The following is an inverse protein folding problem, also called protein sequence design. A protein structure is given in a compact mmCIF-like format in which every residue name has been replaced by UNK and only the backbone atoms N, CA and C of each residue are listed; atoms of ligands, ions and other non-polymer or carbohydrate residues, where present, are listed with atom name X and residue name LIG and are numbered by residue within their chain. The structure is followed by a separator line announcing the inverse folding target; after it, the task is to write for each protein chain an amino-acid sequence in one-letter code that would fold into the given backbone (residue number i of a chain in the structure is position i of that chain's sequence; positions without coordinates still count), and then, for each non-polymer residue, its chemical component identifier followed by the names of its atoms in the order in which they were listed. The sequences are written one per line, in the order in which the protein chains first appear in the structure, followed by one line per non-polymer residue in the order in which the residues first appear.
data_IF_322042010241
#
_entry.id   IF_322042010241
#
_cell.length_a   1.000
_cell.length_b   1.000
_cell.length_c   1.000
_cell.angle_alpha   90.00
_cell.angle_beta   90.00
_cell.angle_gamma   90.00
#
_symmetry.space_group_name_H-M   'P 1'
#
loop_
_entity.id
_entity.type
_entity.pdbx_description
1 polymer ?
#
# COMPACT_ATOMS: atom_id res chain seq x y z
N UNK A 1 -16.25 16.48 6.25
CA UNK A 1 -16.89 15.28 5.34
C UNK A 1 -15.92 14.23 5.61
N UNK A 2 -16.82 12.96 5.45
CA UNK A 2 -16.63 11.45 6.07
C UNK A 2 -16.30 10.85 5.33
N UNK A 3 -15.10 10.23 5.58
CA UNK A 3 -14.28 9.17 4.78
C UNK A 3 -14.56 8.01 4.87
N UNK A 4 -14.51 7.54 3.77
CA UNK A 4 -15.71 6.08 3.20
C UNK A 4 -14.36 5.02 3.34
N UNK A 5 -14.47 3.57 4.55
CA UNK A 5 -13.49 2.71 4.32
C UNK A 5 -13.95 1.94 3.05
N UNK A 6 -13.07 1.50 2.45
CA UNK A 6 -12.60 0.61 1.40
C UNK A 6 -11.79 -0.68 1.48
N UNK A 7 -12.40 -1.29 1.13
CA UNK A 7 -10.98 -2.74 0.90
C UNK A 7 -10.95 -3.58 -0.64
N UNK A 8 -9.58 -3.56 -1.37
CA UNK A 8 -9.62 -3.90 -2.53
C UNK A 8 -8.54 -5.31 -2.25
N UNK A 9 -8.59 -6.53 -2.81
CA UNK A 9 -7.86 -7.76 -3.27
C UNK A 9 -7.11 -7.34 -4.79
N UNK A 10 -5.77 -7.90 -4.31
CA UNK A 10 -5.48 -7.93 -5.71
C UNK A 10 -4.65 -9.51 -5.38
N UNK A 11 -4.78 -10.16 -6.54
CA UNK A 11 -4.14 -11.40 -6.99
C UNK A 11 -2.76 -11.55 -7.59
N UNK A 12 -1.76 -11.27 -6.60
CA UNK A 12 -0.25 -11.69 -6.74
C UNK A 12 0.50 -13.11 -7.10
N UNK A 13 -0.49 -14.10 -7.33
CA UNK A 13 0.16 -15.24 -8.37
C UNK A 13 0.67 -15.99 -6.65
N UNK A 14 2.20 -16.46 -7.31
CA UNK A 14 2.94 -17.36 -6.58
C UNK A 14 4.13 -16.40 -6.63
N UNK A 15 3.39 -15.18 -6.33
CA UNK A 15 4.77 -14.45 -5.61
C UNK A 15 5.17 -14.55 -4.00
N UNK A 16 6.14 -14.80 -4.08
CA UNK A 16 7.05 -14.81 -2.46
C UNK A 16 6.60 -14.23 -1.45
N UNK A 17 6.36 -14.74 -0.25
CA UNK A 17 5.59 -13.35 0.49
C UNK A 17 6.80 -12.66 1.04
N UNK A 18 8.15 -13.38 1.06
CA UNK A 18 9.33 -12.57 1.40
C UNK A 18 9.69 -11.49 0.26
N UNK A 19 9.66 -11.50 -0.64
CA UNK A 19 9.89 -10.45 -1.73
C UNK A 19 8.85 -9.79 -2.30
N UNK A 20 7.19 -10.04 -1.55
CA UNK A 20 6.31 -8.80 -1.69
C UNK A 20 6.39 -8.55 -0.56
N UNK A 21 6.56 -8.98 0.86
CA UNK A 21 6.77 -8.29 1.93
C UNK A 21 8.03 -6.78 1.82
N UNK A 22 9.04 -7.09 1.00
CA UNK A 22 10.48 -5.79 1.18
C UNK A 22 9.14 -4.81 0.15
N UNK A 23 8.87 -5.01 -0.82
CA UNK A 23 8.41 -4.24 -2.31
C UNK A 23 7.26 -3.35 -1.16
N UNK A 24 6.71 -4.35 -0.09
CA UNK A 24 5.59 -3.06 0.87
C UNK A 24 6.02 -2.59 1.57
N UNK A 25 7.14 -2.69 2.00
CA UNK A 25 7.79 -2.34 3.72
C UNK A 25 8.80 -1.61 3.43
N UNK A 26 10.03 -1.79 2.43
CA UNK A 26 11.31 -1.55 2.52
C UNK A 26 11.23 0.19 1.88
N UNK A 27 12.37 1.50 2.17
CA UNK A 27 12.57 2.31 0.97
C UNK A 27 12.66 2.10 -0.32
N UNK A 28 13.78 1.08 -0.88
CA UNK A 28 14.08 0.70 -1.96
C UNK A 28 12.79 -0.43 -2.76
N UNK A 29 12.21 -0.87 -1.83
CA UNK A 29 10.72 -0.98 -2.21
C UNK A 29 9.61 -0.83 -2.98
N UNK A 30 8.77 0.38 -2.11
CA UNK A 30 8.14 1.28 -2.31
C UNK A 30 8.19 2.34 -2.77
N UNK A 31 9.56 2.83 -3.54
CA UNK A 31 10.05 3.74 -4.43
C UNK A 31 9.88 3.17 -5.45
N UNK A 32 10.11 1.74 -6.04
CA UNK A 32 9.68 1.25 -7.19
C UNK A 32 8.28 1.45 -7.67
N UNK A 33 7.49 1.20 -6.97
CA UNK A 33 5.43 1.24 -7.14
C UNK A 33 4.79 2.73 -6.79
N UNK A 34 5.39 2.71 -5.40
CA UNK A 34 4.38 3.60 -4.71
C UNK A 34 4.54 4.78 -4.62
N UNK A 35 5.99 5.30 -4.56
CA UNK A 35 6.50 6.93 -4.45
C UNK A 35 7.19 6.75 -5.17
N UNK A 36 7.97 8.31 -5.76
CA UNK A 36 9.52 8.63 -6.54
C UNK A 36 10.49 8.63 -5.71
N UNK A 37 10.21 8.89 -4.42
CA UNK A 37 10.52 8.68 -3.00
C UNK A 37 10.61 8.67 -1.85
N UNK A 38 10.98 7.95 -1.19
CA UNK A 38 10.58 7.22 -0.23
C UNK A 38 11.57 7.28 1.00
N UNK A 39 11.59 7.87 2.33
CA UNK A 39 12.38 8.06 3.03
C UNK A 39 11.80 7.32 4.35
N UNK A 40 12.27 6.60 4.77
CA UNK A 40 11.69 6.08 6.57
C UNK A 40 12.83 6.09 7.93
N UNK A 41 12.49 6.72 8.47
CA UNK A 41 13.48 7.29 9.92
C UNK A 41 13.17 6.84 10.94
N UNK A 42 13.07 5.64 11.66
CA UNK A 42 12.17 5.18 12.63
C UNK A 42 10.84 4.45 12.32
N UNK A 43 9.41 5.24 12.29
CA UNK A 43 8.35 4.80 12.51
C UNK A 43 7.68 5.93 11.52
N UNK A 44 8.50 6.92 10.95
CA UNK A 44 7.94 7.99 10.04
C UNK A 44 8.97 7.59 8.96
N UNK A 45 7.46 7.82 7.70
CA UNK A 45 7.86 7.64 6.30
C UNK A 45 7.59 9.08 5.51
N UNK A 46 8.55 9.46 4.39
CA UNK A 46 8.46 10.46 3.98
C UNK A 46 8.08 10.06 2.33
N UNK A 47 6.73 10.36 1.79
CA UNK A 47 6.79 9.74 0.25
C UNK A 47 6.64 10.87 -0.34
N UNK A 48 7.56 10.56 -1.50
CA UNK A 48 7.56 12.18 -2.58
C UNK A 48 7.23 12.11 -3.49
N UNK A 49 5.97 12.27 -4.13
CA UNK A 49 5.78 12.49 -6.07
C UNK A 49 5.94 13.77 -6.82
N UNK A 50 5.85 13.35 -7.65
CA UNK A 50 6.17 14.78 -8.57
C UNK A 50 5.63 16.01 -8.19
N UNK A 51 6.38 16.95 -7.23
CA UNK A 51 5.57 18.16 -7.40
C UNK A 51 5.35 18.43 -5.60
N UNK A 52 5.27 17.47 -4.90
CA UNK A 52 4.98 17.24 -3.55
C UNK A 52 5.41 16.27 -2.70
N UNK A 53 5.21 16.38 -1.63
CA UNK A 53 5.57 15.03 -0.28
C UNK A 53 4.52 15.31 0.73
N UNK A 54 4.21 14.13 1.32
CA UNK A 54 3.33 13.34 2.59
C UNK A 54 4.00 12.73 3.41
N UNK A 55 3.60 12.55 4.49
CA UNK A 55 4.23 12.38 5.39
C UNK A 55 3.39 11.39 6.46
N UNK A 56 3.59 9.90 6.78
CA UNK A 56 3.00 9.14 7.78
C UNK A 56 3.97 8.72 8.24
N UNK A 57 3.06 8.35 9.67
CA UNK A 57 3.66 7.19 10.40
C UNK A 57 3.55 5.83 10.90
N UNK A 58 3.98 5.05 11.43
CA UNK A 58 4.18 3.56 11.11
C UNK A 58 3.08 3.23 12.47
N UNK A 59 1.88 2.91 12.51
CA UNK A 59 1.27 2.60 13.41
C UNK A 59 1.05 1.42 13.65
N UNK A 60 1.22 0.40 13.27
CA UNK A 60 0.84 -1.29 12.88
C UNK A 60 1.93 -1.82 12.15
N UNK A 61 2.20 -2.87 12.33
CA UNK A 61 3.37 -3.73 11.51
C UNK A 61 3.31 -5.32 12.09
N UNK A 62 2.90 -6.44 10.97
CA UNK A 62 3.63 -7.84 11.54
C UNK A 62 4.29 -8.43 10.71
N UNK A 63 5.36 -8.38 10.49
CA UNK A 63 6.91 -8.77 9.69
C UNK A 63 6.24 -9.72 8.88
N UNK A 64 5.88 -9.57 7.51
CA UNK A 64 5.78 -10.60 6.29
C UNK A 64 4.18 -10.57 6.48
N UNK A 65 3.43 -9.77 6.67
CA UNK A 65 1.54 -10.04 6.78
C UNK A 65 1.05 -9.18 6.61
N UNK A 66 1.38 -7.55 7.29
CA UNK A 66 0.63 -6.47 7.33
C UNK A 66 1.64 -5.11 7.49
N UNK A 67 1.42 -4.01 7.38
CA UNK A 67 2.09 -2.78 7.70
C UNK A 67 0.78 -1.72 7.42
N UNK A 68 0.62 -0.73 8.38
CA UNK A 68 -0.56 0.10 8.07
C UNK A 68 0.10 1.36 8.82
N UNK A 69 -0.15 2.61 8.27
CA UNK A 69 0.12 3.68 7.60
C UNK A 69 -0.32 5.04 8.05
N UNK A 70 -0.64 5.67 8.96
CA UNK A 70 -1.26 6.65 9.40
C UNK A 70 -1.03 8.11 8.86
N UNK A 71 -1.58 8.70 7.88
CA UNK A 71 -1.02 10.11 7.47
C UNK A 71 -1.40 11.28 8.70
N UNK A 72 -0.02 12.17 8.12
CA UNK A 72 -0.07 12.61 9.34
C UNK A 72 -0.09 14.36 8.78
N UNK A 73 -0.55 14.14 7.68
CA UNK A 73 -1.38 15.86 7.20
C UNK A 73 -2.65 16.05 7.20
N UNK A 74 -3.34 14.80 7.31
CA UNK A 74 -5.18 14.83 7.86
C UNK A 74 -5.59 15.30 8.75
N UNK A 75 -6.50 16.05 9.38
CA UNK A 75 -7.17 16.38 10.61
C UNK A 75 -8.21 15.20 11.02
N UNK A 76 -8.23 14.20 10.36
CA UNK A 76 -8.98 13.01 10.73
C UNK A 76 -7.64 11.99 10.88
N UNK A 77 -8.15 10.83 11.48
CA UNK A 77 -7.12 9.47 11.86
C UNK A 77 -7.48 8.26 10.31
N UNK A 78 -7.13 9.04 9.51
CA UNK A 78 -7.09 8.23 8.13
C UNK A 78 -5.90 7.63 7.73
N UNK A 79 -5.69 6.48 7.48
CA UNK A 79 -4.76 5.27 7.22
C UNK A 79 -4.51 4.72 6.65
N UNK A 80 -3.69 4.04 5.67
CA UNK A 80 -3.97 2.86 4.36
C UNK A 80 -3.09 1.63 5.47
N UNK A 81 -3.77 0.32 4.72
CA UNK A 81 -3.13 -1.13 5.69
C UNK A 81 -3.19 -1.77 4.36
N UNK A 82 -1.50 -2.56 4.21
CA UNK A 82 -1.37 -3.61 3.06
C UNK A 82 -1.59 -4.94 4.02
N UNK A 83 -1.64 -5.65 3.47
CA UNK A 83 -1.91 -7.21 4.00
C UNK A 83 -1.89 -8.14 3.20
N UNK A 84 -0.82 -8.97 3.44
CA UNK A 84 -0.74 -10.28 2.64
C UNK A 84 -1.31 -11.70 2.99
N UNK A 85 -2.07 -11.96 2.24
CA UNK A 85 -3.08 -12.81 2.47
C UNK A 85 -2.84 -14.43 1.58
N UNK A 86 -3.29 -15.53 1.94
CA UNK A 86 -3.27 -16.47 0.64
C UNK A 86 -4.02 -17.04 0.76
N UNK A 87 -4.55 -17.04 -0.81
CA UNK A 87 -6.29 -17.45 -1.53
C UNK A 87 -6.49 -18.92 -0.48
N UNK A 88 -7.48 -19.36 0.11
CA UNK A 88 -7.67 -20.49 0.37
C UNK A 88 -7.83 -21.67 -0.92
N UNK A 89 -8.41 -20.87 -2.10
CA UNK A 89 -8.83 -21.66 -3.07
C UNK A 89 -7.75 -22.13 -4.52
N UNK A 90 -7.01 -20.89 -4.71
CA UNK A 90 -5.73 -21.10 -5.25
C UNK A 90 -4.60 -21.60 -4.77
N UNK A 91 -4.09 -20.66 -3.07
CA UNK A 91 -2.74 -21.02 -3.02
C UNK A 91 -2.03 -19.99 -3.40
N UNK A 92 -3.24 -18.99 -4.08
CA UNK A 92 -2.32 -17.94 -4.63
C UNK A 92 -2.03 -16.63 -3.33
N UNK A 93 -1.06 -15.83 -3.59
CA UNK A 93 -0.85 -15.33 -2.76
C UNK A 93 -1.59 -13.57 -3.11
N UNK A 94 -2.25 -13.30 -2.22
CA UNK A 94 -3.17 -11.82 -2.23
C UNK A 94 -2.91 -10.94 -1.53
N UNK A 95 -2.72 -9.47 -2.11
CA UNK A 95 -2.01 -8.41 -1.56
C UNK A 95 -3.62 -7.72 -1.28
N UNK A 96 -3.91 -7.36 -0.13
CA UNK A 96 -5.22 -6.57 0.79
C UNK A 96 -5.12 -5.24 0.41
N UNK A 97 -5.46 -4.15 -0.17
CA UNK A 97 -5.21 -2.78 0.31
C UNK A 97 -6.67 -2.50 1.50
N UNK A 98 -6.68 -1.79 2.59
CA UNK A 98 -7.55 -1.04 2.84
C UNK A 98 -7.32 0.47 2.81
N UNK A 99 -7.99 1.27 2.31
CA UNK A 99 -7.69 2.68 2.58
C UNK A 99 -9.16 3.26 2.49
N UNK A 100 -8.71 5.14 2.99
CA UNK A 100 -10.36 5.55 3.15
C UNK A 100 -10.07 6.75 1.76
N UNK A 101 -11.66 6.97 1.42
CA UNK A 101 -11.60 8.30 0.57
C UNK A 101 -13.59 9.04 1.06
N UNK A 102 -13.23 10.22 0.60
CA UNK A 102 -14.33 10.46 0.24
C UNK A 102 -15.30 10.09 -0.56
N UNK A 103 -16.72 9.88 -0.76
CA UNK A 103 -17.64 9.48 -1.42
C UNK A 103 -17.49 9.75 -2.77
N UNK A 104 -16.91 10.84 -2.99
CA UNK A 104 -16.96 11.79 -4.61
C UNK A 104 -15.73 11.28 -5.18
N UNK A 105 -14.60 10.87 -4.34
CA UNK A 105 -12.90 10.41 -4.79
C UNK A 105 -12.95 9.07 -4.74
N UNK A 106 -14.15 8.14 -4.24
CA UNK A 106 -14.01 7.00 -4.23
C UNK A 106 -13.37 5.88 -5.12
N UNK A 107 -13.88 6.17 -6.38
CA UNK A 107 -13.68 5.61 -7.32
C UNK A 107 -12.09 5.80 -7.93
N UNK A 108 -12.33 7.40 -8.18
CA UNK A 108 -10.95 7.85 -8.70
C UNK A 108 -9.32 6.91 -7.36
N UNK A 109 -9.85 7.10 -6.21
CA UNK A 109 -8.90 6.58 -4.92
C UNK A 109 -8.65 4.85 -5.53
N UNK A 110 -9.67 4.23 -5.77
CA UNK A 110 -9.36 2.56 -6.23
C UNK A 110 -9.04 2.60 -7.46
N UNK A 111 -8.88 3.48 -8.38
CA UNK A 111 -8.48 3.26 -9.62
C UNK A 111 -6.36 3.65 -9.68
N UNK A 112 -6.66 4.42 -8.65
CA UNK A 112 -5.38 4.93 -8.28
C UNK A 112 -4.26 3.73 -7.82
N UNK A 113 -5.11 2.86 -6.65
CA UNK A 113 -4.54 1.93 -6.43
C UNK A 113 -4.37 0.30 -7.38
N UNK A 114 -5.16 1.05 -8.04
CA UNK A 114 -5.18 -0.49 -9.39
C UNK A 114 -4.67 -0.38 -10.07
N UNK A 115 -3.42 1.12 -10.70
CA UNK A 115 -2.65 1.54 -11.48
C UNK A 115 -1.29 0.78 -10.61
N UNK A 116 -1.38 1.23 -9.16
CA UNK A 116 -0.12 1.47 -8.78
C UNK A 116 0.23 0.04 -8.44
N UNK A 117 -0.94 -1.19 -8.74
CA UNK A 117 -0.51 -2.27 -7.96
C UNK A 117 -0.10 -2.97 -9.33
N UNK A 118 -0.37 -2.57 -10.41
CA UNK A 118 0.13 -2.84 -11.61
C UNK A 118 1.82 -2.81 -12.18
N UNK A 119 1.93 -1.12 -11.58
CA UNK A 119 3.37 -1.13 -11.39
C UNK A 119 4.04 -1.77 -10.86
N UNK A 120 3.46 -2.15 -9.60
CA UNK A 120 3.83 -3.38 -8.52
C UNK A 120 4.14 -4.71 -9.29
N UNK A 121 3.03 -5.26 -9.54
CA UNK A 121 3.14 -6.36 -10.41
C UNK A 121 3.94 -6.35 -11.88
N UNK A 122 4.34 -5.68 -12.67
CA UNK A 122 5.48 -5.60 -13.60
C UNK A 122 6.67 -5.59 -12.79
N UNK A 123 7.18 -4.77 -11.68
CA UNK A 123 8.54 -4.43 -11.32
C UNK A 123 8.72 -5.92 -10.31
N UNK A 124 8.00 -6.94 -9.68
CA UNK A 124 8.02 -8.08 -9.23
C UNK A 124 8.09 -9.06 -10.30
N UNK A 125 7.14 -8.99 -11.48
CA UNK A 125 7.94 -9.58 -12.36
C UNK A 125 6.18 -10.83 -12.44
N UNK A 126 5.37 -10.29 -11.54
CA UNK A 126 4.07 -10.67 -11.54
C UNK A 126 3.47 -11.08 -12.81
N UNK A 127 3.41 -12.61 -13.34
CA UNK A 127 2.46 -12.11 -14.61
C UNK A 127 0.83 -12.78 -14.09
#
# INVERSE_FOLDING_TARGET
MEHIKYKLEFDMKATPITILWDYISSENGLKQWFADGVKIKDREYIFTWKGYSQEARLVGMRKGLAIKLQWLDSSEKVYFEMRILTSEMTDNIVLQVIDFAEEDELEESKDLWRSQIDTLRRVIGCK
#
